data_IF_611142939483
#
_entry.id   IF_611142939483
#
_cell.length_a   1.000
_cell.length_b   1.000
_cell.length_c   1.000
_cell.angle_alpha   90.00
_cell.angle_beta   90.00
_cell.angle_gamma   90.00
#
_symmetry.space_group_name_H-M   'P 1'
#
loop_
_entity.id
_entity.type
_entity.pdbx_description
1 polymer ?
#
# COMPACT_ATOMS: atom_id res chain seq x y z
N UNK A 1 22.94 -36.07 -24.15
CA UNK A 1 22.40 -35.24 -25.12
C UNK A 1 21.25 -34.56 -23.77
N UNK A 2 21.96 -33.24 -23.56
CA UNK A 2 21.40 -32.19 -22.44
C UNK A 2 21.91 -30.52 -23.26
N UNK A 3 22.66 -30.48 -23.98
CA UNK A 3 23.19 -29.48 -24.25
C UNK A 3 22.40 -28.16 -25.34
N UNK A 4 21.33 -28.81 -26.21
CA UNK A 4 20.43 -27.63 -27.24
C UNK A 4 19.62 -27.13 -25.93
N UNK A 5 19.07 -27.79 -25.18
CA UNK A 5 17.67 -27.23 -24.07
C UNK A 5 18.16 -26.31 -23.58
N UNK A 6 19.95 -26.13 -22.97
CA UNK A 6 20.30 -24.88 -22.03
C UNK A 6 20.37 -23.97 -23.23
N UNK A 7 20.87 -23.68 -24.31
CA UNK A 7 21.06 -23.05 -25.54
C UNK A 7 19.63 -22.14 -26.29
N UNK A 8 18.91 -22.51 -26.27
CA UNK A 8 17.54 -22.33 -25.95
C UNK A 8 17.26 -21.57 -24.99
N UNK A 9 17.25 -21.83 -24.06
CA UNK A 9 16.66 -21.06 -22.76
C UNK A 9 17.57 -19.64 -22.37
N UNK A 10 19.21 -19.80 -22.49
CA UNK A 10 19.84 -18.41 -22.55
C UNK A 10 19.68 -17.36 -23.45
N UNK A 11 19.07 -17.70 -24.88
CA UNK A 11 18.79 -16.97 -25.84
C UNK A 11 17.20 -16.30 -26.18
N UNK A 12 16.21 -16.71 -25.00
CA UNK A 12 15.49 -16.07 -24.59
C UNK A 12 15.11 -15.13 -23.86
N UNK A 13 16.20 -15.02 -22.95
CA UNK A 13 15.96 -13.91 -21.56
C UNK A 13 16.71 -12.28 -21.77
N UNK A 14 17.61 -12.49 -22.90
CA UNK A 14 17.78 -11.10 -23.69
C UNK A 14 16.58 -10.27 -24.28
N UNK A 15 15.62 -11.19 -24.66
CA UNK A 15 14.41 -10.45 -25.56
C UNK A 15 13.59 -9.88 -25.13
N UNK A 16 13.19 -10.28 -23.56
CA UNK A 16 11.73 -9.97 -22.97
C UNK A 16 12.41 -9.04 -22.27
N UNK A 17 14.15 -8.55 -21.95
CA UNK A 17 14.21 -7.25 -20.85
C UNK A 17 14.31 -6.23 -22.18
N UNK A 18 14.38 -5.89 -23.34
CA UNK A 18 14.30 -5.16 -24.32
C UNK A 18 12.60 -4.41 -24.27
N UNK A 19 11.73 -5.36 -24.18
CA UNK A 19 10.51 -5.11 -24.58
C UNK A 19 10.05 -4.36 -23.64
N UNK A 20 10.30 -4.04 -22.60
CA UNK A 20 9.82 -3.05 -21.40
C UNK A 20 9.94 -1.55 -21.41
N UNK A 21 11.35 -1.58 -23.02
CA UNK A 21 12.05 -0.35 -23.40
C UNK A 21 11.53 0.33 -24.28
N UNK A 22 10.03 0.77 -24.62
CA UNK A 22 9.77 1.19 -26.01
C UNK A 22 9.08 2.57 -25.48
N UNK A 23 10.06 3.62 -25.60
CA UNK A 23 9.65 4.86 -25.69
C UNK A 23 8.77 5.90 -26.42
N UNK A 24 7.90 6.32 -25.63
CA UNK A 24 7.17 7.67 -26.36
C UNK A 24 7.37 8.86 -25.61
N UNK A 25 8.02 9.24 -25.47
CA UNK A 25 8.20 10.60 -25.50
C UNK A 25 7.05 11.66 -26.20
N UNK A 26 6.28 11.77 -25.97
CA UNK A 26 5.15 12.75 -27.10
C UNK A 26 5.58 14.19 -26.53
N UNK A 27 5.84 15.09 -27.84
CA UNK A 27 6.45 16.26 -27.87
C UNK A 27 4.79 16.60 -26.95
N UNK A 28 5.08 17.28 -25.97
CA UNK A 28 3.67 18.27 -24.79
C UNK A 28 3.19 19.39 -26.04
N UNK A 29 2.79 19.40 -27.11
CA UNK A 29 2.26 20.91 -27.67
C UNK A 29 1.74 21.73 -27.03
N UNK A 30 1.93 23.16 -26.70
CA UNK A 30 0.48 23.66 -25.84
C UNK A 30 -0.76 23.46 -26.08
N UNK A 31 -1.63 22.37 -24.97
CA UNK A 31 -2.96 22.13 -25.03
C UNK A 31 -3.47 23.40 -24.34
N UNK A 32 -4.38 24.23 -24.98
CA UNK A 32 -5.27 24.95 -24.44
C UNK A 32 -5.69 25.01 -23.55
N UNK A 33 -5.12 25.18 -22.25
CA UNK A 33 -6.03 25.03 -20.85
C UNK A 33 -7.22 26.14 -20.92
N UNK A 34 -8.43 25.03 -20.86
CA UNK A 34 -9.83 26.20 -20.54
C UNK A 34 -9.32 26.49 -18.73
N UNK A 35 -9.28 28.22 -19.31
CA UNK A 35 -9.15 28.77 -18.02
C UNK A 35 -10.77 28.72 -17.87
N UNK A 36 -10.83 27.76 -16.43
CA UNK A 36 -11.96 27.58 -15.52
C UNK A 36 -11.81 28.82 -14.73
N UNK A 37 -12.26 29.98 -14.97
CA UNK A 37 -12.77 30.93 -14.03
C UNK A 37 -13.36 30.31 -12.71
N UNK A 38 -13.14 29.66 -12.42
CA UNK A 38 -13.26 28.94 -10.29
C UNK A 38 -13.76 30.25 -10.05
N UNK A 39 -15.07 30.87 -9.93
CA UNK A 39 -15.15 31.68 -8.94
C UNK A 39 -15.22 30.89 -7.42
N UNK A 40 -14.35 31.87 -6.70
CA UNK A 40 -13.42 31.08 -5.05
C UNK A 40 -15.04 31.50 -4.63
N UNK A 41 -15.87 30.60 -4.40
CA UNK A 41 -16.88 30.54 -3.38
C UNK A 41 -15.68 30.83 -1.77
N UNK A 42 -16.06 30.99 -0.75
CA UNK A 42 -15.25 31.28 0.26
C UNK A 42 -15.87 29.89 0.93
N UNK A 43 -14.63 29.02 0.81
CA UNK A 43 -14.91 27.74 1.64
C UNK A 43 -15.34 27.75 2.91
N UNK A 44 -16.26 27.11 3.47
CA UNK A 44 -17.40 27.39 4.83
C UNK A 44 -16.09 27.23 5.94
N UNK A 45 -15.95 28.10 7.10
CA UNK A 45 -15.03 28.30 8.14
C UNK A 45 -15.24 26.69 8.91
N UNK A 46 -14.05 26.41 8.66
CA UNK A 46 -13.90 24.93 9.45
C UNK A 46 -14.36 25.09 10.89
N UNK A 47 -15.42 23.74 10.66
CA UNK A 47 -16.23 23.29 12.12
C UNK A 47 -14.50 23.07 13.17
N UNK A 48 -14.99 23.73 14.26
CA UNK A 48 -14.04 23.09 15.38
C UNK A 48 -13.98 21.11 15.60
N UNK A 49 -13.01 20.97 14.94
CA UNK A 49 -12.92 19.30 14.94
C UNK A 49 -13.07 19.02 16.47
N UNK A 50 -14.29 18.00 16.56
CA UNK A 50 -14.67 17.01 17.86
C UNK A 50 -13.48 16.41 18.43
N UNK A 51 -13.02 16.59 20.01
CA UNK A 51 -12.06 16.22 20.05
C UNK A 51 -12.22 14.72 19.88
N UNK A 52 -10.74 13.72 19.39
CA UNK A 52 -11.04 12.65 19.20
C UNK A 52 -10.56 12.06 20.63
N UNK A 53 -10.67 10.87 20.75
CA UNK A 53 -11.41 9.93 22.04
C UNK A 53 -9.92 10.00 22.24
N UNK A 54 -9.51 10.69 23.48
CA UNK A 54 -8.24 10.09 23.87
C UNK A 54 -7.12 11.42 23.44
N UNK A 55 -5.87 10.65 24.04
CA UNK A 55 -4.64 11.79 23.91
C UNK A 55 -3.72 11.45 22.49
N UNK A 56 -4.15 11.22 21.31
CA UNK A 56 -3.37 11.27 20.51
C UNK A 56 -1.80 11.66 19.84
N UNK A 57 -1.90 12.98 20.21
CA UNK A 57 -0.27 13.15 20.24
C UNK A 57 0.27 12.57 21.09
N UNK A 58 -0.02 12.43 23.09
CA UNK A 58 0.58 12.23 23.95
C UNK A 58 1.13 9.91 23.10
N UNK A 59 0.48 9.48 22.59
CA UNK A 59 0.27 8.34 21.97
C UNK A 59 1.29 7.92 21.26
N UNK A 60 1.23 8.76 20.26
CA UNK A 60 1.93 9.44 19.04
C UNK A 60 3.67 9.57 19.04
N UNK A 61 3.59 10.70 20.79
CA UNK A 61 4.98 11.07 21.23
C UNK A 61 5.86 9.40 21.69
N UNK A 62 4.89 8.73 22.45
CA UNK A 62 5.46 7.71 23.18
C UNK A 62 6.24 6.52 22.15
N UNK A 63 5.43 6.68 21.20
CA UNK A 63 6.02 5.64 19.90
C UNK A 63 7.36 5.87 19.89
N UNK A 64 7.74 4.89 18.89
CA UNK A 64 9.27 4.27 18.26
C UNK A 64 9.15 4.62 16.63
N UNK A 65 10.01 5.30 16.24
CA UNK A 65 9.88 5.72 14.67
C UNK A 65 9.85 4.78 14.23
N UNK A 66 10.25 2.95 14.25
CA UNK A 66 9.70 2.39 13.68
C UNK A 66 7.98 1.86 13.78
N UNK A 67 7.50 2.14 15.19
CA UNK A 67 5.88 1.43 15.56
C UNK A 67 5.53 2.33 14.80
N UNK A 68 5.80 3.60 14.27
CA UNK A 68 4.61 4.76 13.74
C UNK A 68 4.88 4.39 12.23
N UNK A 69 6.10 3.58 11.90
CA UNK A 69 5.81 3.56 10.40
C UNK A 69 5.15 2.34 10.17
N UNK A 70 5.27 1.29 11.14
CA UNK A 70 4.50 0.01 11.12
C UNK A 70 2.79 -0.15 11.20
N UNK A 71 2.28 1.48 12.17
CA UNK A 71 1.07 2.12 11.99
C UNK A 71 0.50 2.42 10.60
N UNK A 72 1.57 2.80 9.51
CA UNK A 72 1.06 2.79 8.16
C UNK A 72 1.26 2.00 7.15
N UNK A 73 1.16 0.70 7.60
CA UNK A 73 1.46 -0.50 7.15
C UNK A 73 0.14 -1.78 7.09
N UNK A 74 -0.52 -2.26 6.71
CA UNK A 74 -1.05 -3.52 6.53
C UNK A 74 -0.74 -4.57 5.92
N UNK A 75 -0.48 -5.44 6.39
CA UNK A 75 -0.30 -7.36 6.28
C UNK A 75 -1.00 -8.35 6.26
N UNK A 76 -1.10 -8.63 4.67
CA UNK A 76 -1.99 -9.82 4.65
C UNK A 76 -1.63 -11.12 5.50
N UNK A 77 -2.96 -11.46 6.48
CA UNK A 77 -2.51 -12.45 7.35
C UNK A 77 -3.10 -13.47 6.72
N UNK A 78 -2.35 -15.22 7.01
CA UNK A 78 -3.22 -16.45 6.99
C UNK A 78 -4.36 -17.01 8.10
N UNK A 79 -4.39 -16.61 8.93
CA UNK A 79 -5.28 -16.73 10.02
C UNK A 79 -5.15 -16.08 11.21
N UNK A 80 -5.85 -16.82 12.35
CA UNK A 80 -6.10 -16.04 13.66
C UNK A 80 -4.61 -16.17 14.37
N UNK A 81 -3.61 -16.82 14.31
CA UNK A 81 -2.66 -17.17 14.77
C UNK A 81 -1.80 -16.22 14.02
N UNK A 82 -1.24 -16.09 12.77
CA UNK A 82 -0.14 -15.50 12.40
C UNK A 82 -0.74 -13.79 12.35
N UNK A 83 -2.34 -13.45 12.43
CA UNK A 83 -2.42 -12.01 12.75
C UNK A 83 -1.71 -11.47 14.17
N UNK A 84 -2.42 -12.26 15.33
CA UNK A 84 -1.55 -12.06 16.34
C UNK A 84 -0.15 -11.72 16.76
N UNK A 85 0.76 -12.88 15.97
CA UNK A 85 2.26 -12.80 16.01
C UNK A 85 2.64 -11.52 15.36
N UNK A 86 1.74 -11.28 14.32
CA UNK A 86 2.39 -9.82 13.26
C UNK A 86 1.76 -8.37 14.26
N UNK A 87 0.81 -8.52 15.00
CA UNK A 87 0.41 -7.68 15.65
C UNK A 87 1.57 -7.48 17.22
N UNK A 88 1.49 -8.56 17.96
CA UNK A 88 2.33 -8.34 18.89
C UNK A 88 4.17 -8.37 18.51
N UNK A 89 4.37 -8.79 17.47
CA UNK A 89 5.71 -8.57 16.98
C UNK A 89 6.39 -7.28 16.19
N UNK A 90 5.25 -6.57 15.69
CA UNK A 90 5.67 -5.62 14.78
C UNK A 90 4.68 -4.65 14.95
N UNK A 91 3.42 -4.47 15.25
CA UNK A 91 2.76 -3.41 15.70
C UNK A 91 2.42 -2.70 14.57
N UNK A 92 1.82 -3.59 13.49
CA UNK A 92 0.93 -3.14 11.88
C UNK A 92 -0.25 -2.44 12.81
N UNK A 93 -0.46 -1.54 11.76
CA UNK A 93 -1.41 -0.75 11.84
C UNK A 93 -2.86 -1.31 11.30
N UNK A 94 -2.83 -2.84 10.51
CA UNK A 94 -4.10 -3.63 10.43
C UNK A 94 -3.29 -4.65 9.69
N UNK A 95 -4.53 -5.49 9.41
CA UNK A 95 -4.35 -6.97 9.14
C UNK A 95 -4.97 -6.63 7.69
N UNK A 96 -4.76 -7.40 6.40
CA UNK A 96 -5.59 -7.55 5.11
C UNK A 96 -6.24 -8.94 5.23
N UNK A 97 -7.65 -9.34 5.05
CA UNK A 97 -8.18 -10.91 5.05
C UNK A 97 -8.42 -10.58 3.20
N UNK A 98 -7.75 -11.96 2.82
CA UNK A 98 -7.86 -12.05 1.49
C UNK A 98 -8.12 -13.51 1.21
N UNK A 99 -7.78 -13.75 0.06
CA UNK A 99 -8.63 -15.46 -0.41
C UNK A 99 -8.11 -16.91 0.39
N UNK A 100 -6.77 -16.18 0.87
CA UNK A 100 -5.78 -17.44 1.65
C UNK A 100 -6.38 -17.30 3.03
N UNK A 101 -6.66 -16.33 3.44
CA UNK A 101 -6.91 -16.27 4.90
C UNK A 101 -7.93 -17.04 5.72
N UNK A 102 -8.06 -17.98 6.24
CA UNK A 102 -8.81 -18.96 7.18
C UNK A 102 -9.78 -17.86 7.46
N UNK A 103 -11.18 -17.88 7.34
CA UNK A 103 -12.06 -17.34 7.30
C UNK A 103 -13.11 -17.62 9.08
N UNK A 104 -12.52 -18.75 9.03
CA UNK A 104 -13.25 -19.18 10.67
C UNK A 104 -12.73 -18.69 11.55
N UNK A 105 -11.82 -17.17 11.57
CA UNK A 105 -11.57 -16.58 12.38
C UNK A 105 -12.25 -15.27 12.74
N UNK A 106 -13.26 -15.09 11.50
CA UNK A 106 -13.88 -14.05 12.22
C UNK A 106 -15.35 -14.06 13.15
N UNK A 107 -15.39 -15.87 13.20
CA UNK A 107 -16.87 -16.14 14.01
C UNK A 107 -16.75 -16.59 15.39
N UNK A 108 -15.73 -17.46 15.23
CA UNK A 108 -15.03 -18.25 16.48
C UNK A 108 -14.58 -17.47 17.51
N UNK A 109 -14.07 -16.03 17.50
CA UNK A 109 -13.55 -15.25 18.65
C UNK A 109 -12.24 -15.29 18.28
N UNK A 110 -10.97 -16.43 17.77
CA UNK A 110 -10.26 -15.94 17.75
C UNK A 110 -9.03 -15.09 17.22
N UNK A 111 -9.59 -13.59 16.93
CA UNK A 111 -9.07 -12.43 16.98
C UNK A 111 -8.77 -11.74 18.11
#
# INVERSE_FOLDING_TARGET
MGFPRILVVLAAVPGLLLSCSSAAKQPAGPSPSPTMAATVAPAPAAEPAVPACGDGPALLASMTTRDKLAQLLMVGVTGAADARAVVDSHHVGGIFIGSWTDMSMLSDGSL
#
